data_IF_708811673539
#
_entry.id   IF_708811673539
#
_cell.length_a   1.000
_cell.length_b   1.000
_cell.length_c   1.000
_cell.angle_alpha   90.00
_cell.angle_beta   90.00
_cell.angle_gamma   90.00
#
_symmetry.space_group_name_H-M   'P 1'
#
loop_
_entity.id
_entity.type
_entity.pdbx_description
1 polymer ?
#
# COMPACT_ATOMS: atom_id res chain seq x y z
N UNK A 1 55.03 -33.40 -27.13
CA UNK A 1 54.01 -34.29 -26.05
C UNK A 1 53.24 -33.10 -25.10
N UNK A 2 52.49 -32.83 -25.45
CA UNK A 2 51.39 -31.80 -24.66
C UNK A 2 50.38 -32.46 -23.61
N UNK A 3 50.33 -32.90 -22.88
CA UNK A 3 49.62 -33.56 -21.71
C UNK A 3 48.39 -32.52 -22.00
N UNK A 4 47.12 -33.07 -21.96
CA UNK A 4 45.55 -32.41 -22.07
C UNK A 4 45.33 -32.16 -20.51
N UNK A 5 44.39 -30.94 -20.67
CA UNK A 5 44.27 -30.05 -19.39
C UNK A 5 43.07 -30.91 -18.66
N UNK A 6 43.00 -31.58 -17.51
CA UNK A 6 41.87 -31.99 -16.84
C UNK A 6 40.97 -31.00 -16.85
N UNK A 7 39.32 -31.57 -16.90
CA UNK A 7 38.31 -31.63 -17.01
C UNK A 7 38.04 -30.74 -15.67
N UNK A 8 37.99 -29.36 -15.33
CA UNK A 8 37.64 -29.31 -14.19
C UNK A 8 36.12 -29.20 -14.10
N UNK A 9 35.85 -29.67 -13.17
CA UNK A 9 34.46 -29.65 -12.11
C UNK A 9 33.23 -29.16 -12.76
N UNK A 10 32.64 -29.80 -13.92
CA UNK A 10 30.99 -29.51 -14.04
C UNK A 10 30.06 -30.48 -13.77
N UNK A 11 30.02 -31.30 -12.90
CA UNK A 11 29.32 -32.24 -12.05
C UNK A 11 29.51 -31.78 -10.54
N UNK A 12 29.02 -31.19 -9.97
CA UNK A 12 28.38 -30.63 -8.95
C UNK A 12 27.81 -29.27 -8.26
N UNK A 13 26.89 -29.10 -9.08
CA UNK A 13 25.28 -28.03 -8.96
C UNK A 13 24.28 -28.34 -8.30
N UNK A 14 24.14 -29.57 -7.48
CA UNK A 14 22.74 -30.01 -7.15
C UNK A 14 22.93 -30.21 -5.58
N UNK A 15 22.66 -29.08 -5.10
CA UNK A 15 22.47 -28.78 -3.48
C UNK A 15 22.46 -27.57 -3.36
N UNK A 16 21.77 -27.12 -2.50
CA UNK A 16 20.45 -25.67 -2.32
C UNK A 16 20.39 -25.01 -3.56
N UNK A 17 19.16 -24.80 -3.86
CA UNK A 17 19.07 -23.72 -4.85
C UNK A 17 18.65 -22.55 -4.37
N UNK A 18 20.01 -21.69 -4.20
CA UNK A 18 20.36 -19.84 -3.79
C UNK A 18 18.99 -19.16 -4.28
N UNK A 19 18.01 -18.96 -3.29
CA UNK A 19 16.76 -17.97 -3.67
C UNK A 19 17.28 -17.12 -3.92
N UNK A 20 16.86 -16.04 -5.16
CA UNK A 20 17.25 -14.84 -5.38
C UNK A 20 16.24 -13.63 -4.99
N UNK A 21 16.97 -12.85 -4.42
CA UNK A 21 16.00 -11.72 -4.45
C UNK A 21 16.58 -10.44 -5.37
N UNK A 22 15.19 -10.28 -5.31
CA UNK A 22 14.63 -9.35 -6.39
C UNK A 22 15.13 -7.67 -5.89
N UNK A 23 15.76 -7.27 -6.79
CA UNK A 23 16.32 -5.54 -6.24
C UNK A 23 14.78 -4.89 -6.00
N UNK A 24 15.13 -4.10 -4.98
CA UNK A 24 14.08 -2.83 -5.16
C UNK A 24 14.32 -2.45 -5.75
N UNK A 25 12.94 -2.19 -6.88
CA UNK A 25 12.84 -1.13 -7.83
C UNK A 25 12.79 0.53 -7.07
N UNK A 26 12.38 0.83 -5.90
CA UNK A 26 12.39 2.13 -5.18
C UNK A 26 10.56 2.60 -5.48
N UNK A 27 10.43 3.68 -4.57
CA UNK A 27 9.41 4.06 -4.82
C UNK A 27 9.01 5.58 -5.96
N UNK A 28 10.19 5.47 -6.66
CA UNK A 28 10.58 6.45 -7.75
C UNK A 28 10.33 6.16 -9.22
N UNK A 29 9.51 5.12 -9.04
CA UNK A 29 9.46 4.61 -10.56
C UNK A 29 8.25 5.81 -11.67
N UNK A 30 8.26 5.35 -12.44
CA UNK A 30 7.39 5.79 -13.77
C UNK A 30 6.79 5.17 -14.13
N UNK A 31 5.29 5.27 -14.52
CA UNK A 31 4.47 4.59 -15.18
C UNK A 31 4.56 4.56 -16.88
N UNK A 32 4.03 2.81 -16.95
CA UNK A 32 4.62 3.21 -18.60
C UNK A 32 2.82 2.36 -18.84
N UNK A 33 2.83 3.02 -20.14
CA UNK A 33 1.96 2.42 -20.78
C UNK A 33 1.94 2.03 -22.63
N UNK A 34 0.77 1.29 -23.22
CA UNK A 34 0.99 1.34 -24.34
C UNK A 34 0.17 2.31 -25.28
N UNK A 35 0.37 2.47 -25.90
CA UNK A 35 -0.38 3.64 -26.74
C UNK A 35 -1.74 2.97 -28.24
N UNK A 36 -2.57 3.23 -27.85
CA UNK A 36 -3.37 2.69 -29.08
C UNK A 36 -3.46 3.01 -30.40
N UNK A 37 -3.11 3.95 -30.64
CA UNK A 37 -2.89 4.46 -32.14
C UNK A 37 -1.55 4.10 -32.84
N UNK A 38 -0.30 3.87 -32.21
CA UNK A 38 1.11 3.23 -32.85
C UNK A 38 1.48 2.04 -32.20
N UNK A 39 1.03 1.58 -30.98
CA UNK A 39 1.42 0.82 -30.24
C UNK A 39 2.79 0.82 -29.55
N UNK A 40 3.36 2.37 -29.78
CA UNK A 40 4.34 2.55 -28.85
C UNK A 40 4.56 2.61 -27.34
N UNK A 41 5.15 2.54 -26.35
CA UNK A 41 5.57 2.42 -25.09
C UNK A 41 5.41 4.23 -24.58
N UNK A 42 4.42 4.43 -24.03
CA UNK A 42 4.73 5.99 -23.36
C UNK A 42 5.19 5.68 -21.88
N UNK A 43 6.14 6.78 -21.07
CA UNK A 43 6.31 6.98 -20.29
C UNK A 43 5.90 8.09 -19.13
N UNK A 44 5.52 7.79 -18.02
CA UNK A 44 5.31 9.33 -17.24
C UNK A 44 5.10 8.85 -15.90
N UNK A 45 5.15 10.04 -15.22
CA UNK A 45 5.12 10.34 -13.94
C UNK A 45 3.94 10.70 -12.90
N UNK A 46 2.98 10.64 -13.78
CA UNK A 46 1.52 10.66 -13.06
C UNK A 46 0.94 10.15 -13.28
N UNK A 47 -0.43 9.76 -12.97
CA UNK A 47 -1.54 9.12 -13.47
C UNK A 47 -2.83 10.03 -13.77
N UNK A 48 -2.56 11.53 -13.34
CA UNK A 48 -3.59 12.35 -13.39
C UNK A 48 -3.77 13.31 -14.18
N UNK A 49 -2.66 12.93 -15.58
CA UNK A 49 -2.46 13.90 -16.47
C UNK A 49 -2.39 13.77 -17.83
N UNK A 50 -3.37 13.96 -18.86
CA UNK A 50 -2.80 12.99 -20.32
C UNK A 50 -1.83 13.17 -20.48
N UNK A 51 -1.36 12.19 -21.62
CA UNK A 51 0.23 12.00 -22.16
C UNK A 51 0.06 12.14 -23.43
N UNK A 52 1.46 12.67 -23.49
CA UNK A 52 1.26 12.41 -25.39
C UNK A 52 2.65 11.10 -25.81
N UNK A 53 1.81 10.23 -26.41
CA UNK A 53 2.78 9.85 -27.54
C UNK A 53 4.23 10.57 -28.46
N UNK A 54 4.66 9.48 -28.58
CA UNK A 54 6.08 10.09 -30.29
C UNK A 54 5.18 10.12 -30.96
N UNK A 55 3.69 9.54 -31.08
CA UNK A 55 3.00 9.72 -32.56
C UNK A 55 2.25 10.83 -32.58
N UNK A 56 2.41 11.47 -31.62
CA UNK A 56 1.61 12.82 -31.59
C UNK A 56 0.03 12.79 -30.54
N UNK A 57 -0.09 11.55 -30.78
CA UNK A 57 -1.29 10.91 -29.86
C UNK A 57 -1.36 11.72 -28.50
N UNK A 58 -2.65 12.11 -27.78
CA UNK A 58 -3.15 12.59 -26.54
C UNK A 58 -3.85 11.22 -26.29
N UNK A 59 -3.48 10.93 -25.18
CA UNK A 59 -4.29 9.91 -24.34
C UNK A 59 -4.36 10.32 -22.72
N UNK A 60 -5.58 9.99 -22.43
CA UNK A 60 -5.68 9.98 -20.58
C UNK A 60 -5.19 8.65 -20.19
N UNK A 61 -5.07 9.36 -19.07
CA UNK A 61 -4.09 8.52 -18.49
C UNK A 61 -4.54 7.33 -17.35
N UNK A 62 -6.40 7.43 -17.27
CA UNK A 62 -7.24 6.96 -16.75
C UNK A 62 -8.12 5.74 -17.56
N UNK A 63 -7.66 6.11 -19.15
CA UNK A 63 -8.41 5.06 -20.06
C UNK A 63 -7.38 3.82 -20.20
N UNK A 64 -5.66 3.80 -19.81
CA UNK A 64 -4.63 3.33 -20.32
C UNK A 64 -4.52 2.43 -19.17
N UNK A 65 -4.59 0.53 -19.62
CA UNK A 65 -3.98 -0.21 -18.92
C UNK A 65 -2.56 0.22 -18.72
N UNK A 66 -2.02 0.34 -17.52
CA UNK A 66 -0.22 -0.44 -17.33
C UNK A 66 0.16 -1.07 -17.69
N UNK A 67 1.47 -1.05 -18.07
CA UNK A 67 2.14 -2.25 -19.17
C UNK A 67 3.54 -1.91 -18.00
N UNK A 68 4.20 -3.85 -18.41
CA UNK A 68 5.48 -3.97 -17.80
C UNK A 68 6.55 -2.39 -17.67
N UNK A 69 7.10 -2.43 -16.85
CA UNK A 69 8.27 -1.03 -16.12
C UNK A 69 9.23 -1.35 -16.96
N UNK A 70 9.78 -3.12 -16.62
CA UNK A 70 10.84 -3.83 -17.21
C UNK A 70 10.67 -4.69 -18.00
N UNK A 71 10.16 -4.88 -18.91
CA UNK A 71 10.50 -5.94 -20.19
C UNK A 71 11.27 -6.74 -19.77
N UNK A 72 12.52 -6.39 -19.27
CA UNK A 72 13.15 -7.69 -18.51
C UNK A 72 13.09 -8.07 -17.39
N UNK A 73 12.00 -7.97 -17.12
CA UNK A 73 12.11 -8.37 -14.89
C UNK A 73 11.94 -10.07 -15.20
N UNK A 74 12.95 -10.16 -14.20
CA UNK A 74 13.57 -11.68 -14.04
C UNK A 74 12.00 -12.65 -13.67
N UNK A 75 10.59 -11.90 -12.96
CA UNK A 75 10.04 -12.57 -12.89
C UNK A 75 8.85 -12.99 -14.11
N UNK A 76 9.44 -12.64 -15.65
CA UNK A 76 8.81 -13.07 -16.35
C UNK A 76 9.33 -14.44 -17.14
N UNK A 77 10.63 -15.38 -16.40
CA UNK A 77 11.27 -16.39 -16.37
C UNK A 77 10.13 -17.33 -15.72
N UNK A 78 9.59 -18.26 -16.58
CA UNK A 78 9.04 -19.50 -15.90
C UNK A 78 10.12 -20.17 -14.94
N UNK A 79 11.05 -19.99 -15.46
CA UNK A 79 11.97 -21.26 -14.71
C UNK A 79 12.76 -20.55 -13.24
N UNK A 80 12.37 -19.68 -12.99
CA UNK A 80 12.61 -18.65 -12.25
C UNK A 80 11.91 -18.11 -11.11
N UNK A 81 10.95 -18.23 -11.16
CA UNK A 81 9.40 -17.59 -10.33
C UNK A 81 9.59 -18.20 -9.08
N UNK A 82 9.42 -19.78 -9.18
CA UNK A 82 9.90 -20.33 -7.49
C UNK A 82 11.05 -20.16 -6.76
N UNK A 83 12.04 -19.53 -7.18
CA UNK A 83 12.97 -19.44 -7.14
C UNK A 83 13.00 -17.51 -6.79
N UNK A 84 12.66 -17.17 -6.98
CA UNK A 84 12.07 -15.78 -6.23
C UNK A 84 11.55 -15.50 -5.07
N UNK A 85 12.09 -14.46 -4.32
CA UNK A 85 11.81 -13.74 -3.38
C UNK A 85 10.41 -13.32 -3.40
N UNK A 86 9.52 -13.31 -2.70
CA UNK A 86 7.84 -12.65 -3.22
C UNK A 86 7.58 -11.80 -1.53
N UNK A 87 7.01 -10.68 -1.51
CA UNK A 87 6.58 -10.14 -0.59
C UNK A 87 5.09 -9.91 -0.68
N UNK A 88 4.84 -9.83 0.75
CA UNK A 88 3.01 -9.47 1.23
C UNK A 88 2.86 -8.49 2.73
N UNK A 89 2.06 -8.01 2.49
CA UNK A 89 1.62 -7.33 3.45
C UNK A 89 0.19 -7.41 4.29
N UNK A 90 0.11 -7.72 5.98
CA UNK A 90 -0.62 -8.31 6.68
C UNK A 90 -1.39 -7.77 7.93
N UNK A 91 -2.43 -7.97 8.23
CA UNK A 91 -2.79 -7.53 9.89
C UNK A 91 -2.31 -8.97 10.99
N UNK A 92 -2.01 -9.94 9.68
CA UNK A 92 -1.69 -11.65 10.75
C UNK A 92 -0.06 -11.76 10.57
N UNK A 93 0.23 -11.76 12.15
CA UNK A 93 1.67 -11.87 11.96
C UNK A 93 1.94 -13.71 11.59
N UNK A 94 1.34 -14.45 11.92
CA UNK A 94 1.58 -15.89 11.62
C UNK A 94 0.93 -16.03 9.69
N UNK A 95 0.60 -14.76 9.22
CA UNK A 95 -0.01 -15.28 7.85
C UNK A 95 0.79 -15.98 7.23
N UNK A 96 0.15 -16.99 6.03
CA UNK A 96 -1.38 -17.24 6.06
C UNK A 96 -1.96 -17.57 7.48
N UNK A 97 -2.54 -17.55 8.29
CA UNK A 97 -3.52 -17.79 8.68
C UNK A 97 -5.19 -17.41 8.58
N UNK A 98 -5.34 -18.86 7.84
CA UNK A 98 -6.42 -19.31 7.65
C UNK A 98 -7.75 -19.43 8.35
N UNK A 99 -7.31 -19.75 9.67
CA UNK A 99 -8.69 -20.03 10.48
C UNK A 99 -8.53 -18.78 11.08
N UNK A 100 -7.78 -17.98 11.30
CA UNK A 100 -7.88 -16.17 11.71
C UNK A 100 -8.60 -15.08 10.86
N UNK A 101 -8.45 -15.17 9.84
CA UNK A 101 -9.07 -14.86 8.60
C UNK A 101 -10.09 -15.69 8.51
N UNK A 102 -10.81 -16.47 8.26
CA UNK A 102 -12.09 -17.21 8.34
C UNK A 102 -12.98 -16.82 9.61
N UNK A 103 -12.21 -16.63 10.63
CA UNK A 103 -12.84 -15.81 11.83
C UNK A 103 -13.16 -14.32 11.24
N UNK A 104 -12.35 -13.69 11.44
CA UNK A 104 -12.52 -12.18 11.06
C UNK A 104 -13.73 -11.81 9.98
N UNK A 105 -13.51 -12.91 8.95
CA UNK A 105 -14.65 -12.77 8.38
C UNK A 105 -15.86 -13.20 8.62
N UNK A 106 -16.22 -14.28 9.04
CA UNK A 106 -17.41 -14.54 10.34
C UNK A 106 -18.04 -12.93 11.13
N UNK A 107 -17.32 -12.67 11.38
CA UNK A 107 -17.35 -11.80 12.62
C UNK A 107 -18.08 -10.58 11.77
N UNK A 108 -17.38 -10.15 10.57
CA UNK A 108 -17.45 -9.14 10.04
C UNK A 108 -18.71 -9.74 8.74
N UNK A 109 -19.18 -10.87 8.77
CA UNK A 109 -20.71 -11.38 8.28
C UNK A 109 -21.54 -11.06 9.09
N UNK A 110 -21.41 -11.37 10.41
CA UNK A 110 -22.24 -11.22 11.59
C UNK A 110 -23.04 -10.14 11.83
N UNK A 111 -21.98 -9.01 12.27
CA UNK A 111 -22.22 -7.64 11.77
C UNK A 111 -22.83 -7.40 10.80
N UNK A 112 -22.12 -6.91 9.82
CA UNK A 112 -22.08 -5.93 8.55
C UNK A 112 -23.57 -6.44 7.31
N UNK A 113 -23.93 -8.22 8.23
CA UNK A 113 -24.90 -8.71 6.55
C UNK A 113 -25.73 -9.43 7.50
N UNK A 114 -25.79 -9.15 9.25
CA UNK A 114 -26.58 -9.54 10.01
C UNK A 114 -28.27 -9.56 9.62
N UNK A 115 -28.67 -9.30 8.53
CA UNK A 115 -30.30 -9.26 7.77
C UNK A 115 -30.40 -10.23 6.98
N UNK A 116 -28.95 -11.07 6.27
CA UNK A 116 -29.31 -12.33 5.58
C UNK A 116 -29.68 -13.48 6.74
N UNK A 117 -30.21 -14.41 6.03
CA UNK A 117 -30.12 -15.78 6.54
C UNK A 117 -28.88 -16.72 6.76
N UNK A 118 -28.47 -17.54 7.56
CA UNK A 118 -27.63 -18.62 7.98
C UNK A 118 -27.13 -19.15 6.54
N UNK A 119 -27.66 -19.59 5.82
CA UNK A 119 -26.84 -20.17 4.46
C UNK A 119 -26.72 -18.93 3.23
N UNK A 120 -27.04 -17.81 3.47
CA UNK A 120 -26.42 -16.81 2.85
C UNK A 120 -24.89 -15.88 3.68
N UNK A 121 -25.31 -16.16 4.77
CA UNK A 121 -23.92 -15.50 5.27
C UNK A 121 -22.97 -16.92 5.13
N UNK A 122 -23.03 -18.08 5.45
CA UNK A 122 -22.25 -19.40 4.88
C UNK A 122 -21.31 -18.93 3.84
N UNK A 123 -22.06 -18.63 2.78
CA UNK A 123 -22.06 -18.33 1.57
C UNK A 123 -20.85 -17.44 1.35
N UNK A 124 -21.01 -16.64 2.24
CA UNK A 124 -20.13 -15.05 1.82
C UNK A 124 -18.77 -15.39 2.63
N UNK A 125 -19.43 -16.05 3.58
CA UNK A 125 -17.89 -16.92 4.34
C UNK A 125 -16.85 -17.61 3.43
N UNK A 126 -17.74 -18.50 3.04
CA UNK A 126 -16.99 -19.53 1.83
C UNK A 126 -16.33 -19.10 0.82
N UNK A 127 -16.99 -18.05 -0.02
CA UNK A 127 -16.21 -17.29 -0.95
C UNK A 127 -15.24 -16.19 -0.98
N UNK A 128 -15.45 -15.39 0.32
CA UNK A 128 -14.19 -14.71 0.76
C UNK A 128 -13.16 -15.82 1.12
N UNK A 129 -13.26 -16.67 1.69
CA UNK A 129 -12.04 -17.76 2.30
C UNK A 129 -11.54 -18.49 0.99
N UNK A 130 -12.14 -18.80 -0.43
CA UNK A 130 -11.83 -19.14 -1.26
C UNK A 130 -10.97 -18.01 -2.29
N UNK A 131 -10.76 -17.02 -2.32
CA UNK A 131 -9.66 -16.55 -2.70
C UNK A 131 -8.12 -16.62 -2.71
N UNK A 132 -7.91 -16.47 -3.78
CA UNK A 132 -6.04 -16.93 -3.99
C UNK A 132 -5.13 -15.82 -3.26
N UNK A 133 -4.19 -16.01 -2.67
CA UNK A 133 -3.52 -15.10 -1.78
C UNK A 133 -2.35 -14.58 -3.23
N UNK A 134 -2.24 -12.79 -3.00
CA UNK A 134 -1.52 -11.74 -3.66
C UNK A 134 -0.08 -11.89 -3.30
N UNK A 135 1.03 -12.16 -3.77
CA UNK A 135 2.66 -11.93 -3.57
C UNK A 135 2.90 -10.75 -5.24
N UNK A 136 3.63 -9.76 -4.48
CA UNK A 136 4.58 -9.03 -5.13
C UNK A 136 5.85 -8.84 -4.88
N UNK A 137 6.18 -7.57 -5.44
CA UNK A 137 7.52 -6.94 -4.97
C UNK A 137 7.30 -6.41 -3.57
N UNK A 138 8.02 -5.89 -3.12
CA UNK A 138 8.62 -5.09 -2.14
C UNK A 138 7.28 -4.21 -2.23
N UNK A 139 7.47 -3.37 -3.49
CA UNK A 139 6.44 -2.08 -3.39
C UNK A 139 5.50 -2.27 -3.58
N UNK A 140 4.93 -3.66 -4.13
CA UNK A 140 3.49 -3.85 -4.27
C UNK A 140 2.96 -4.34 -3.18
N UNK A 141 3.83 -4.99 -2.34
CA UNK A 141 3.18 -5.18 -1.16
C UNK A 141 3.08 -3.78 0.15
N UNK A 142 4.29 -3.00 0.27
CA UNK A 142 4.02 -1.58 1.10
C UNK A 142 2.57 -1.07 0.47
N UNK A 143 2.78 -0.99 -1.41
CA UNK A 143 1.77 0.19 -1.64
C UNK A 143 0.06 -0.56 -1.45
N UNK A 144 -0.03 -2.18 -0.95
CA UNK A 144 -1.31 -2.49 -0.64
C UNK A 144 -1.32 -2.38 0.86
N UNK A 145 0.01 -2.32 1.84
CA UNK A 145 -0.48 -1.91 2.71
C UNK A 145 -1.23 -0.06 2.74
N UNK A 146 -0.38 0.62 2.30
CA UNK A 146 -0.61 2.29 1.98
C UNK A 146 -2.53 1.73 1.66
N UNK A 147 -2.57 1.56 0.89
CA UNK A 147 -3.62 1.45 0.56
C UNK A 147 -5.26 0.96 1.12
N UNK A 148 -4.79 -0.31 1.68
CA UNK A 148 -5.41 -0.69 3.01
C UNK A 148 -5.92 0.18 4.00
N UNK A 149 -4.58 0.81 4.51
CA UNK A 149 -4.76 1.82 5.70
C UNK A 149 -5.53 2.96 5.38
N UNK A 150 -5.67 3.33 4.34
CA UNK A 150 -6.24 4.55 3.33
C UNK A 150 -7.52 4.52 3.60
N UNK A 151 -7.86 3.50 2.93
CA UNK A 151 -9.93 2.87 2.53
C UNK A 151 -10.52 2.06 2.76
N UNK A 152 -9.65 0.73 3.19
CA UNK A 152 -10.36 -0.80 3.74
C UNK A 152 -10.20 -0.64 5.53
N UNK A 153 -9.41 -0.91 5.88
CA UNK A 153 -8.95 -0.82 7.84
C UNK A 153 -10.07 0.77 8.62
N UNK A 154 -10.17 -0.24 9.45
CA UNK A 154 -11.16 0.72 10.23
C UNK A 154 -10.66 2.45 10.62
N UNK A 155 -11.41 3.22 10.51
CA UNK A 155 -11.09 4.34 10.88
C UNK A 155 -10.02 4.62 12.17
N UNK A 156 -10.45 3.97 12.72
CA UNK A 156 -8.94 3.68 14.52
C UNK A 156 -7.99 2.85 14.01
N UNK A 157 -7.07 3.51 13.56
CA UNK A 157 -5.94 3.28 13.44
C UNK A 157 -4.94 2.66 14.56
N UNK A 158 -5.21 3.13 15.82
CA UNK A 158 -4.26 3.30 16.78
C UNK A 158 -4.00 1.42 16.96
N UNK A 159 -5.12 0.74 16.68
CA UNK A 159 -5.02 -0.66 17.32
C UNK A 159 -4.61 -1.54 16.45
N UNK A 160 -4.36 -0.97 15.10
CA UNK A 160 -3.63 -1.49 13.68
C UNK A 160 -2.67 -1.92 13.56
N UNK A 161 -2.15 -3.16 13.42
CA UNK A 161 -0.51 -3.46 13.16
C UNK A 161 -0.41 -4.13 11.84
N UNK A 162 0.41 -4.14 10.93
CA UNK A 162 0.58 -4.61 10.27
C UNK A 162 2.17 -5.61 10.22
N UNK A 163 2.47 -6.67 9.32
CA UNK A 163 3.08 -7.26 9.21
C UNK A 163 3.95 -7.17 7.77
N UNK A 164 4.96 -7.35 7.60
CA UNK A 164 6.00 -7.26 6.16
C UNK A 164 6.22 -9.08 6.29
N UNK A 165 5.56 -10.13 5.20
CA UNK A 165 6.03 -11.54 4.84
C UNK A 165 6.59 -11.48 3.75
N UNK A 166 8.17 -11.72 4.24
CA UNK A 166 8.90 -12.72 2.79
C UNK A 166 8.44 -14.08 2.82
N UNK A 167 8.18 -14.63 1.75
CA UNK A 167 7.63 -15.58 1.15
C UNK A 167 8.45 -16.26 -0.12
N UNK A 168 8.68 -17.46 0.30
CA UNK A 168 9.25 -18.60 -0.66
C UNK A 168 8.06 -19.50 -0.66
N UNK A 169 7.95 -19.83 -2.13
CA UNK A 169 6.97 -20.61 -3.30
C UNK A 169 7.83 -21.84 -3.18
N UNK A 170 6.94 -22.99 -3.89
CA UNK A 170 7.16 -24.33 -3.98
C UNK A 170 6.46 -24.93 -5.04
N UNK A 171 6.99 -24.81 -6.63
CA UNK A 171 5.71 -24.75 -7.94
C UNK A 171 6.30 -26.37 -7.90
N UNK A 172 5.29 -27.60 -8.40
CA UNK A 172 5.52 -28.99 -9.10
C UNK A 172 5.58 -28.25 -10.48
N UNK A 173 6.07 -29.15 -11.11
CA UNK A 173 5.83 -28.93 -12.81
C UNK A 173 4.72 -28.78 -12.86
N UNK A 174 3.95 -27.32 -14.47
CA UNK A 174 2.96 -27.50 -14.59
C UNK A 174 1.93 -26.62 -13.79
N UNK A 175 2.70 -26.48 -12.09
CA UNK A 175 1.80 -25.50 -10.75
C UNK A 175 1.76 -23.94 -11.75
N UNK A 176 2.73 -23.56 -11.96
CA UNK A 176 2.91 -21.75 -13.12
C UNK A 176 2.03 -22.07 -14.28
N UNK A 177 1.29 -20.78 -14.03
CA UNK A 177 0.89 -20.82 -15.73
C UNK A 177 1.91 -19.81 -16.88
N UNK A 178 1.89 -20.66 -17.52
CA UNK A 178 3.10 -20.06 -18.42
C UNK A 178 3.06 -18.73 -19.41
N UNK A 179 1.96 -18.28 -19.15
CA UNK A 179 1.67 -16.57 -19.93
C UNK A 179 1.11 -15.44 -18.72
N UNK A 180 2.20 -14.53 -18.60
CA UNK A 180 2.13 -13.33 -17.72
C UNK A 180 0.71 -13.02 -18.51
N UNK A 181 -0.23 -12.47 -17.58
CA UNK A 181 -1.56 -11.90 -18.16
C UNK A 181 -1.68 -10.16 -17.93
N UNK A 182 -2.78 -9.71 -18.31
CA UNK A 182 -3.17 -9.02 -17.61
C UNK A 182 -3.55 -9.11 -16.20
N UNK A 183 -3.84 -8.13 -14.91
CA UNK A 183 -4.53 -8.23 -13.99
C UNK A 183 -5.74 -8.83 -13.92
N UNK A 184 -6.22 -10.15 -13.19
CA UNK A 184 -7.38 -10.62 -13.47
C UNK A 184 -8.47 -10.11 -12.92
N UNK A 185 -9.84 -9.60 -14.02
CA UNK A 185 -10.55 -8.79 -13.54
C UNK A 185 -11.50 -9.08 -12.74
N UNK A 186 -11.62 -8.38 -11.36
CA UNK A 186 -12.03 -8.62 -10.54
C UNK A 186 -12.47 -6.99 -9.48
N UNK A 187 -13.52 -6.74 -8.97
CA UNK A 187 -14.42 -5.57 -8.73
C UNK A 187 -13.18 -5.30 -7.42
N UNK A 188 -12.49 -5.78 -6.59
CA UNK A 188 -11.28 -5.56 -5.88
C UNK A 188 -9.85 -6.04 -5.85
N UNK A 189 -9.89 -7.20 -6.91
CA UNK A 189 -8.43 -7.45 -7.35
C UNK A 189 -8.37 -8.85 -6.58
N UNK A 190 -9.54 -9.14 -5.82
CA UNK A 190 -9.48 -10.88 -5.58
C UNK A 190 -9.79 -11.59 -6.73
N UNK A 191 -9.00 -12.69 -6.71
CA UNK A 191 -8.74 -13.85 -7.41
C UNK A 191 -9.42 -15.32 -7.13
N UNK A 192 -10.27 -15.34 -7.35
CA UNK A 192 -10.94 -17.00 -6.89
C UNK A 192 -10.02 -18.17 -7.23
N UNK A 193 -9.89 -18.87 -6.41
CA UNK A 193 -8.86 -20.01 -6.37
C UNK A 193 -9.57 -21.01 -7.51
N UNK A 194 -10.91 -20.74 -7.86
CA UNK A 194 -11.36 -21.45 -9.18
C UNK A 194 -10.98 -20.85 -10.35
N UNK A 195 -10.11 -19.88 -10.41
CA UNK A 195 -9.60 -19.33 -11.43
C UNK A 195 -8.37 -19.77 -11.93
N UNK A 196 -7.62 -20.36 -11.18
CA UNK A 196 -6.22 -21.14 -10.76
C UNK A 196 -6.26 -22.61 -11.36
N UNK A 197 -7.56 -22.91 -10.45
CA UNK A 197 -7.90 -24.15 -11.35
C UNK A 197 -8.48 -24.41 -12.77
N UNK A 198 -9.08 -23.41 -13.46
CA UNK A 198 -9.78 -23.37 -14.81
C UNK A 198 -8.42 -23.46 -15.59
N UNK A 199 -7.53 -22.76 -14.98
CA UNK A 199 -5.78 -22.74 -16.30
C UNK A 199 -5.29 -23.31 -15.59
N UNK A 200 -5.35 -24.65 -14.55
CA UNK A 200 -4.70 -25.75 -14.48
C UNK A 200 -3.77 -25.04 -13.74
N UNK A 201 -3.45 -24.34 -13.10
CA UNK A 201 -2.44 -23.55 -12.71
C UNK A 201 -2.59 -23.74 -10.62
N UNK A 202 -1.93 -23.73 -10.27
CA UNK A 202 -1.92 -22.98 -8.56
C UNK A 202 -0.94 -21.76 -7.91
N UNK A 203 -0.38 -21.08 -9.39
CA UNK A 203 0.09 -19.82 -9.69
C UNK A 203 0.11 -19.22 -11.33
N UNK A 204 -0.39 -17.41 -11.03
CA UNK A 204 -0.41 -16.95 -12.20
C UNK A 204 0.26 -15.31 -11.95
N UNK A 205 0.83 -15.16 -12.81
CA UNK A 205 1.56 -13.79 -13.31
C UNK A 205 0.42 -13.04 -13.19
N UNK A 206 0.69 -11.33 -13.23
CA UNK A 206 -0.02 -10.69 -13.84
C UNK A 206 0.92 -9.36 -13.80
N UNK A 207 0.30 -8.26 -14.48
CA UNK A 207 0.94 -6.89 -14.32
C UNK A 207 0.23 -6.22 -13.62
N UNK A 208 0.48 -6.17 -12.37
CA UNK A 208 -0.28 -5.16 -11.50
C UNK A 208 -0.90 -3.95 -11.86
N UNK A 209 -1.60 -3.24 -11.46
CA UNK A 209 -2.72 -2.29 -12.03
C UNK A 209 -3.28 -0.92 -10.72
N UNK A 210 -2.90 -2.13 -9.18
CA UNK A 210 -3.69 -1.67 -8.02
C UNK A 210 -2.36 -0.64 -7.43
N UNK A 211 -1.45 -1.72 -7.17
CA UNK A 211 -0.28 -1.47 -6.68
C UNK A 211 1.07 -1.66 -7.02
N UNK A 212 1.96 -0.34 -7.03
CA UNK A 212 3.29 -0.17 -7.78
C UNK A 212 3.07 -1.09 -9.38
N UNK A 213 2.42 -0.13 -9.88
CA UNK A 213 2.11 -0.07 -11.21
C UNK A 213 3.07 -0.69 -12.42
N UNK A 214 2.72 -2.12 -13.35
CA UNK A 214 3.52 -2.74 -14.31
C UNK A 214 4.70 -2.99 -13.61
N UNK A 215 4.64 -3.70 -11.90
CA UNK A 215 5.43 -4.15 -11.67
C UNK A 215 4.66 -5.69 -12.22
N UNK A 216 5.10 -7.08 -11.77
CA UNK A 216 4.92 -8.47 -11.86
C UNK A 216 4.43 -9.00 -10.59
N UNK A 217 3.53 -9.49 -10.21
CA UNK A 217 3.04 -9.86 -8.93
C UNK A 217 1.90 -11.55 -9.45
N UNK A 218 2.03 -12.13 -8.30
CA UNK A 218 1.75 -13.43 -8.44
C UNK A 218 0.19 -13.30 -7.15
N UNK A 219 -0.95 -14.45 -8.27
CA UNK A 219 -1.72 -14.76 -7.75
C UNK A 219 -1.96 -16.38 -7.31
N UNK A 220 -1.23 -17.00 -5.92
CA UNK A 220 -1.73 -18.32 -5.59
C UNK A 220 -1.90 -19.08 -4.44
N UNK A 221 -2.64 -20.45 -5.24
CA UNK A 221 -2.65 -21.41 -4.04
C UNK A 221 -2.45 -21.09 -2.91
N UNK A 222 -2.62 -20.83 -1.77
CA UNK A 222 -2.14 -20.75 -0.33
C UNK A 222 -1.36 -21.64 0.01
N UNK A 223 -1.34 -23.32 -0.41
CA UNK A 223 -0.76 -24.29 -0.48
C UNK A 223 0.59 -24.27 -1.24
N UNK A 224 0.96 -23.59 -1.97
CA UNK A 224 2.25 -23.21 -3.03
C UNK A 224 3.07 -22.41 -1.72
N UNK A 225 2.95 -21.65 -0.72
CA UNK A 225 3.67 -20.99 0.13
C UNK A 225 4.51 -22.34 1.04
N UNK A 226 5.91 -22.34 0.53
CA UNK A 226 6.91 -23.41 1.38
C UNK A 226 7.06 -22.48 2.74
N UNK A 227 7.73 -21.42 2.74
CA UNK A 227 8.27 -20.76 4.18
C UNK A 227 8.15 -19.20 4.00
N UNK A 228 7.66 -18.92 5.11
CA UNK A 228 7.39 -17.36 5.92
C UNK A 228 8.38 -16.56 6.69
N UNK A 229 9.15 -15.45 6.05
CA UNK A 229 9.40 -14.90 7.17
C UNK A 229 8.89 -13.62 7.59
N UNK A 230 8.84 -13.14 8.98
CA UNK A 230 7.33 -12.00 9.50
C UNK A 230 8.39 -11.14 9.87
N UNK A 231 8.38 -10.04 9.95
CA UNK A 231 8.46 -8.68 10.76
C UNK A 231 7.28 -7.79 11.18
N UNK A 232 7.10 -7.23 12.16
CA UNK A 232 6.00 -5.53 12.36
C UNK A 232 6.72 -4.58 11.92
N UNK A 233 5.03 -4.11 11.70
CA UNK A 233 5.46 -2.70 10.50
C UNK A 233 4.66 -1.54 11.78
N UNK A 234 4.93 -0.15 11.85
CA UNK A 234 6.44 0.24 11.17
C UNK A 234 8.02 -0.10 11.81
N UNK A 235 8.88 0.08 11.44
CA UNK A 235 9.90 0.14 11.94
C UNK A 235 10.42 1.07 12.54
N UNK A 236 10.75 1.61 14.06
CA UNK A 236 10.97 2.98 14.15
C UNK A 236 12.44 2.80 14.24
N UNK A 237 13.39 1.86 14.88
CA UNK A 237 14.45 1.63 14.62
C UNK A 237 15.09 1.91 13.09
N UNK A 238 14.39 2.28 12.15
CA UNK A 238 15.04 2.57 10.58
C UNK A 238 15.06 3.88 10.36
N UNK A 239 13.68 4.66 11.28
CA UNK A 239 13.41 6.05 11.36
C UNK A 239 14.39 7.30 11.73
N UNK A 240 15.48 7.02 11.46
CA UNK A 240 16.05 8.36 12.00
C UNK A 240 15.23 9.75 12.16
N UNK A 241 15.39 10.76 13.33
CA UNK A 241 14.70 12.34 12.89
C UNK A 241 15.83 12.81 12.86
N UNK A 242 15.43 14.16 11.33
CA UNK A 242 16.46 14.57 11.22
C UNK A 242 16.01 16.25 11.86
N UNK A 243 17.01 17.02 11.77
CA UNK A 243 17.21 18.02 12.75
C UNK A 243 15.80 19.36 12.30
N UNK A 244 15.75 19.27 11.09
CA UNK A 244 15.17 20.32 10.35
C UNK A 244 13.29 19.66 10.75
N UNK A 245 13.67 18.47 10.90
CA UNK A 245 11.94 17.95 10.99
C UNK A 245 11.51 18.26 12.42
N UNK A 246 12.37 18.19 13.35
CA UNK A 246 12.55 17.89 14.69
C UNK A 246 11.96 19.89 15.42
N UNK A 247 12.53 20.40 14.66
CA UNK A 247 12.32 22.29 14.74
C UNK A 247 11.49 22.00 14.02
N UNK A 248 10.54 21.91 12.92
CA UNK A 248 9.60 22.00 12.50
C UNK A 248 8.01 21.56 13.70
N UNK A 249 8.41 20.25 13.67
CA UNK A 249 7.39 19.59 14.79
C UNK A 249 7.50 20.84 16.14
N UNK A 250 8.83 21.33 16.52
CA UNK A 250 8.85 21.69 17.91
C UNK A 250 8.12 23.56 17.62
N UNK A 251 7.99 23.78 16.66
CA UNK A 251 7.20 25.31 16.10
C UNK A 251 5.92 24.89 15.86
N UNK A 252 5.57 24.33 14.96
CA UNK A 252 4.12 23.52 15.07
C UNK A 252 3.38 23.16 16.60
N UNK A 253 3.89 22.43 17.76
CA UNK A 253 3.12 22.65 18.90
C UNK A 253 3.04 23.81 19.07
N UNK A 254 4.29 24.29 19.46
CA UNK A 254 3.93 26.07 19.88
C UNK A 254 3.20 26.70 19.34
N UNK A 255 3.26 26.95 17.93
CA UNK A 255 2.26 27.70 17.39
C UNK A 255 0.79 27.26 17.18
N UNK A 256 0.57 26.07 17.60
CA UNK A 256 -0.96 25.48 17.80
C UNK A 256 -1.50 25.53 19.27
N UNK A 257 -0.73 25.17 19.95
CA UNK A 257 -0.57 25.59 21.79
C UNK A 257 -0.95 27.33 21.82
N UNK A 258 -0.49 28.07 20.90
CA UNK A 258 -0.63 29.97 21.01
C UNK A 258 -1.85 29.97 20.32
N UNK A 259 -2.19 29.19 19.19
CA UNK A 259 -3.65 29.74 18.42
C UNK A 259 -4.66 28.92 19.02
N UNK A 260 -4.74 27.90 19.80
CA UNK A 260 -5.52 27.78 20.97
C UNK A 260 -6.17 28.67 21.98
N UNK A 261 -5.01 29.50 21.93
CA UNK A 261 -5.92 30.57 22.89
C UNK A 261 -6.64 31.30 22.70
N UNK A 262 -6.37 31.64 21.15
CA UNK A 262 -7.41 32.61 20.15
C UNK A 262 -8.76 32.05 19.50
N UNK A 263 -9.10 30.71 20.06
CA UNK A 263 -10.39 29.81 19.63
C UNK A 263 -11.36 30.32 20.05
N UNK A 264 -12.46 30.87 18.99
CA UNK A 264 -13.15 32.04 19.71
C UNK A 264 -14.47 30.85 20.23
N UNK A 265 -15.32 31.44 21.41
CA UNK A 265 -16.11 30.68 21.66
C UNK A 265 -17.43 30.35 20.91
N UNK A 266 -18.00 28.73 20.81
CA UNK A 266 -18.72 28.68 19.75
C UNK A 266 -20.04 27.97 20.42
N UNK A 267 -20.08 28.02 22.24
CA UNK A 267 -20.72 27.21 22.79
C UNK A 267 -22.33 27.96 22.51
N UNK A 268 -23.24 27.16 22.11
CA UNK A 268 -24.91 27.95 22.03
C UNK A 268 -25.00 28.10 21.11
N UNK A 269 -24.03 28.42 19.88
CA UNK A 269 -24.58 28.54 18.35
C UNK A 269 -24.23 27.38 17.43
N UNK A 270 -25.79 27.00 16.32
CA UNK A 270 -25.92 26.24 15.80
C UNK A 270 -24.06 25.96 14.51
N UNK A 271 -23.73 25.07 14.40
CA UNK A 271 -22.64 24.74 13.59
C UNK A 271 -22.73 25.34 12.52
N UNK A 272 -24.13 25.09 11.74
CA UNK A 272 -24.82 25.01 10.76
C UNK A 272 -24.77 26.79 10.12
N UNK A 273 -25.11 27.51 11.33
CA UNK A 273 -25.10 28.96 11.01
C UNK A 273 -23.21 29.29 11.28
N UNK A 274 -22.68 28.66 11.15
CA UNK A 274 -21.06 29.05 11.99
C UNK A 274 -20.67 28.62 10.36
N UNK A 275 -20.90 27.81 9.83
CA UNK A 275 -20.32 27.30 8.90
C UNK A 275 -20.90 27.87 7.04
N UNK A 276 -22.07 27.89 7.30
CA UNK A 276 -23.07 28.06 6.24
C UNK A 276 -23.73 29.68 5.90
N UNK A 277 -22.67 30.79 5.34
CA UNK A 277 -23.73 32.26 6.02
C UNK A 277 -25.28 32.13 5.27
N UNK A 278 -25.60 31.42 4.60
CA UNK A 278 -27.35 31.23 3.78
C UNK A 278 -28.16 31.16 4.67
N UNK A 279 -27.72 30.02 5.85
CA UNK A 279 -28.85 29.29 6.91
C UNK A 279 -28.51 30.34 8.17
N UNK A 280 -27.62 30.95 8.42
CA UNK A 280 -27.62 32.29 9.15
C UNK A 280 -28.74 33.40 9.09
N UNK A 281 -28.33 33.63 7.49
CA UNK A 281 -29.21 34.57 6.91
C UNK A 281 -30.83 34.18 6.97
N UNK A 282 -30.83 33.23 6.65
CA UNK A 282 -32.30 32.47 7.25
C UNK A 282 -33.23 32.63 8.44
N UNK A 283 -32.19 32.03 8.98
CA UNK A 283 -32.59 31.87 10.72
C UNK A 283 -32.78 33.54 11.06
N UNK A 284 -32.27 34.77 10.93
CA UNK A 284 -32.18 36.11 10.93
C UNK A 284 -31.90 36.47 10.60
N UNK A 285 -33.34 36.92 9.34
CA UNK A 285 -33.09 37.67 8.39
C UNK A 285 -32.76 39.18 8.40
N UNK A 286 -32.76 39.62 9.62
CA UNK A 286 -32.48 41.39 9.69
C UNK A 286 -31.09 41.29 10.00
N UNK A 287 -30.67 42.51 9.04
CA UNK A 287 -29.10 42.52 8.89
C UNK A 287 -28.18 42.75 10.33
N UNK A 288 -29.49 43.57 10.66
CA UNK A 288 -29.51 44.59 12.41
C UNK A 288 -29.47 44.04 13.49
N UNK A 289 -30.14 42.83 13.42
CA UNK A 289 -30.12 41.90 14.37
C UNK A 289 -28.82 41.32 15.06
N UNK A 290 -28.35 42.03 16.77
CA UNK A 290 -27.87 41.64 17.39
C UNK A 290 -26.75 39.90 17.27
N UNK A 291 -28.07 39.22 17.43
CA UNK A 291 -27.52 38.01 17.31
C UNK A 291 -27.16 37.42 16.27
N UNK A 292 -27.26 37.89 15.15
CA UNK A 292 -26.89 37.67 13.82
C UNK A 292 -24.98 38.13 13.62
N UNK A 293 -25.65 39.59 14.07
CA UNK A 293 -23.97 40.13 13.92
C UNK A 293 -22.89 39.56 15.04
N UNK A 294 -22.97 39.01 16.43
CA UNK A 294 -22.40 38.55 16.98
C UNK A 294 -21.98 37.13 16.58
N UNK A 295 -22.80 36.32 15.95
CA UNK A 295 -22.38 34.95 14.95
C UNK A 295 -21.80 35.06 13.97
N UNK A 296 -22.12 36.23 13.10
CA UNK A 296 -21.11 36.42 12.31
C UNK A 296 -19.83 36.96 12.29
N UNK A 297 -19.50 37.51 13.32
CA UNK A 297 -18.00 38.21 13.93
C UNK A 297 -17.26 36.79 14.36
N UNK A 298 -18.09 35.70 15.40
CA UNK A 298 -17.80 34.26 15.74
C UNK A 298 -17.83 33.56 14.49
N UNK A 299 -17.94 33.56 12.89
CA UNK A 299 -17.91 32.97 12.15
C UNK A 299 -16.88 33.23 11.50
N UNK A 300 -16.46 34.78 11.43
CA UNK A 300 -14.96 35.15 11.10
C UNK A 300 -13.87 34.55 11.26
N UNK A 301 -14.24 34.85 12.95
CA UNK A 301 -12.74 34.43 13.91
C UNK A 301 -12.34 33.13 13.72
N UNK A 302 -13.82 32.13 13.55
CA UNK A 302 -13.66 30.45 13.68
C UNK A 302 -12.52 30.17 12.20
N UNK A 303 -13.24 30.99 10.91
CA UNK A 303 -12.62 31.00 9.92
C UNK A 303 -10.89 31.42 9.91
N UNK A 304 -10.75 32.66 10.11
CA UNK A 304 -9.40 33.02 10.87
C UNK A 304 -8.64 31.88 11.47
N UNK A 305 -9.21 31.47 12.32
CA UNK A 305 -8.40 30.49 13.27
C UNK A 305 -8.29 29.04 12.53
N UNK A 306 -9.26 28.53 11.59
CA UNK A 306 -9.02 27.15 11.28
C UNK A 306 -8.04 27.18 9.74
N UNK A 307 -8.02 28.81 9.16
CA UNK A 307 -6.97 29.01 8.05
C UNK A 307 -5.85 29.34 8.96
N UNK A 308 -5.36 29.71 9.85
CA UNK A 308 -3.97 29.33 10.30
C UNK A 308 -3.94 28.23 11.00
N UNK A 309 -4.99 27.06 11.83
CA UNK A 309 -4.50 26.29 12.34
C UNK A 309 -4.15 25.46 11.00
N UNK A 310 -4.73 25.14 9.74
CA UNK A 310 -4.32 24.65 8.37
C UNK A 310 -3.01 24.87 7.65
N UNK A 311 -2.93 26.53 7.83
CA UNK A 311 -1.25 27.00 7.58
C UNK A 311 0.00 26.24 8.49
N UNK A 312 -0.26 26.04 10.01
CA UNK A 312 0.57 25.46 10.40
C UNK A 312 0.82 23.88 10.62
N UNK A 313 -0.44 22.97 10.41
CA UNK A 313 -0.22 22.01 9.69
C UNK A 313 0.53 21.68 8.19
N UNK A 314 -0.10 22.29 7.08
CA UNK A 314 0.64 22.43 6.20
C UNK A 314 2.11 22.98 5.83
N UNK A 315 2.62 23.73 6.67
CA UNK A 315 3.99 24.02 7.05
C UNK A 315 4.91 22.90 7.75
N UNK A 316 4.09 21.87 8.58
CA UNK A 316 5.35 21.20 9.04
C UNK A 316 4.99 20.02 8.09
N UNK A 317 3.84 19.29 7.32
CA UNK A 317 3.76 18.30 6.67
C UNK A 317 4.75 18.52 5.35
N UNK A 318 4.98 20.16 4.36
CA UNK A 318 5.69 20.42 3.76
C UNK A 318 7.22 20.12 4.11
N UNK A 319 7.66 20.48 5.65
CA UNK A 319 8.66 20.18 5.70
C UNK A 319 9.14 18.48 6.11
N UNK A 320 8.43 18.16 6.48
CA UNK A 320 8.41 16.44 7.08
C UNK A 320 8.56 15.82 5.33
N UNK A 321 7.76 16.21 4.49
CA UNK A 321 8.01 15.90 3.23
C UNK A 321 9.08 15.81 2.25
N UNK A 322 9.47 17.06 2.51
CA UNK A 322 10.99 17.27 1.70
C UNK A 322 12.09 16.66 2.51
N UNK A 323 11.72 16.35 4.26
CA UNK A 323 12.60 15.52 4.89
C UNK A 323 13.09 14.03 4.48
N UNK A 324 11.67 13.78 4.67
CA UNK A 324 11.16 11.80 4.54
C UNK A 324 10.83 11.59 3.62
N UNK A 325 10.38 12.42 2.00
CA UNK A 325 9.84 11.85 0.59
C UNK A 325 10.44 12.67 -0.07
N UNK A 326 11.61 12.88 -0.36
CA UNK A 326 12.09 13.89 -1.37
C UNK A 326 12.03 13.26 -3.06
N UNK A 327 12.36 11.82 -3.22
CA UNK A 327 12.30 11.43 -4.37
C UNK A 327 11.43 9.96 -4.56
N UNK A 328 10.41 10.38 -3.55
CA UNK A 328 9.11 9.46 -3.72
C UNK A 328 8.15 9.88 -4.89
N UNK A 329 7.63 9.09 -5.51
CA UNK A 329 6.60 8.83 -6.65
C UNK A 329 5.30 9.90 -5.85
N UNK A 330 4.52 10.78 -6.75
CA UNK A 330 3.75 11.54 -6.25
C UNK A 330 2.45 11.26 -5.84
N UNK A 331 1.84 9.87 -6.56
CA UNK A 331 0.62 9.36 -6.46
C UNK A 331 1.23 8.15 -5.24
N UNK A 332 2.49 7.69 -4.89
CA UNK A 332 2.56 6.82 -4.07
C UNK A 332 2.56 7.76 -2.30
N UNK A 333 3.60 9.00 -3.11
CA UNK A 333 3.49 10.55 -1.89
C UNK A 333 1.78 10.29 -1.28
N UNK A 334 0.75 10.72 -2.57
CA UNK A 334 -0.50 10.88 -1.86
C UNK A 334 -1.10 9.84 -1.23
N UNK A 335 -0.79 8.31 -1.86
CA UNK A 335 -1.53 7.24 -1.16
C UNK A 335 -1.19 7.01 0.49
N UNK A 336 0.30 7.95 0.67
CA UNK A 336 1.29 7.86 1.91
C UNK A 336 0.68 8.59 2.81
N UNK A 337 -0.07 10.10 2.45
CA UNK A 337 -0.56 10.51 3.17
C UNK A 337 -2.03 10.20 3.61
N UNK A 338 -2.64 9.73 2.97
CA UNK A 338 -4.14 8.88 2.97
C UNK A 338 -3.86 7.97 4.18
N UNK A 339 -3.22 7.34 4.25
CA UNK A 339 -2.13 6.29 5.10
C UNK A 339 -1.54 6.67 6.65
N UNK A 340 -1.68 7.75 6.81
CA UNK A 340 -0.87 8.06 7.95
C UNK A 340 -2.31 8.74 9.19
N UNK A 341 -2.04 8.37 10.47
CA UNK A 341 -2.94 8.25 11.38
C UNK A 341 -3.67 10.18 11.25
N UNK A 342 -4.40 9.83 11.81
CA UNK A 342 -5.55 11.68 11.99
C UNK A 342 -5.00 11.58 13.30
N UNK A 343 -4.09 12.41 13.63
CA UNK A 343 -3.85 13.41 15.09
C UNK A 343 -3.54 15.00 15.02
N UNK A 344 -4.16 15.22 16.42
CA UNK A 344 -3.76 16.92 16.68
C UNK A 344 -2.18 17.24 17.24
N UNK A 345 -1.74 16.10 17.44
CA UNK A 345 -0.12 15.88 18.00
C UNK A 345 0.87 15.71 16.98
N UNK A 346 1.45 17.13 16.59
CA UNK A 346 2.64 17.34 15.87
C UNK A 346 3.68 16.51 15.87
N UNK A 347 3.72 16.10 17.56
CA UNK A 347 5.34 15.17 17.24
C UNK A 347 4.85 13.43 17.64
N UNK A 348 3.23 13.51 17.67
CA UNK A 348 2.44 11.99 17.42
C UNK A 348 2.38 12.09 15.67
N UNK A 349 2.50 12.65 14.79
CA UNK A 349 1.89 12.88 13.48
C UNK A 349 3.46 12.73 12.77
N UNK A 350 4.25 13.72 13.22
CA UNK A 350 6.02 13.52 12.58
C UNK A 350 6.00 12.08 13.43
N UNK A 351 6.28 11.08 14.08
CA UNK A 351 6.93 9.91 14.98
C UNK A 351 5.79 9.12 13.68
N UNK A 352 4.95 9.06 13.37
CA UNK A 352 4.01 8.41 12.09
C UNK A 352 4.64 8.26 11.09
N UNK A 353 4.96 9.82 10.65
CA UNK A 353 5.76 10.23 9.60
C UNK A 353 6.49 9.49 8.98
N UNK A 354 8.07 9.73 9.92
CA UNK A 354 9.26 9.06 9.96
C UNK A 354 8.79 7.68 9.82
N UNK A 355 8.25 7.11 10.55
CA UNK A 355 8.56 5.28 10.92
C UNK A 355 7.78 5.39 9.20
N UNK A 356 6.64 5.79 9.23
CA UNK A 356 6.17 5.11 7.76
C UNK A 356 6.72 5.37 6.59
N UNK A 357 7.42 6.65 6.07
CA UNK A 357 8.64 7.14 5.65
C UNK A 357 9.88 6.08 5.26
N UNK A 358 10.25 5.22 6.18
CA UNK A 358 11.00 4.43 6.68
C UNK A 358 11.27 3.40 5.31
N UNK A 359 9.70 2.96 5.52
CA UNK A 359 9.52 1.70 4.48
C UNK A 359 9.55 2.43 3.12
N UNK A 360 9.43 3.27 2.85
CA UNK A 360 9.81 3.69 1.28
C UNK A 360 10.73 3.77 0.94
N UNK A 361 12.13 4.67 2.14
CA UNK A 361 12.97 5.45 1.52
C UNK A 361 14.62 3.98 2.14
N UNK A 362 14.12 3.77 2.70
CA UNK A 362 15.00 2.54 2.83
C UNK A 362 15.00 0.90 2.84
N UNK A 363 14.28 0.58 1.71
CA UNK A 363 13.76 -0.67 1.37
C UNK A 363 14.50 -1.84 1.56
N UNK A 364 15.98 -1.48 1.23
CA UNK A 364 17.58 -2.18 1.83
C UNK A 364 17.44 -2.55 3.16
N UNK A 365 17.48 -1.90 4.16
CA UNK A 365 17.64 -1.98 5.83
C UNK A 365 15.88 -2.75 5.92
N UNK A 366 15.30 -2.33 5.63
CA UNK A 366 13.63 -2.76 5.67
C UNK A 366 14.01 -4.53 5.16
N UNK A 367 14.45 -5.44 4.67
CA UNK A 367 14.78 -6.34 3.59
C UNK A 367 15.44 -6.95 5.08
N UNK A 368 16.88 -6.34 5.27
CA UNK A 368 18.06 -6.75 6.53
C UNK A 368 17.11 -7.20 7.30
N UNK A 369 16.17 -6.74 7.88
CA UNK A 369 15.43 -7.08 9.19
C UNK A 369 14.94 -8.56 9.16
N UNK A 370 14.11 -8.37 7.90
CA UNK A 370 13.38 -9.75 6.99
C UNK A 370 14.51 -10.99 7.04
N UNK A 371 15.77 -10.72 6.87
CA UNK A 371 16.56 -11.47 6.58
C UNK A 371 16.99 -12.24 7.80
N UNK A 372 16.53 -11.99 9.17
CA UNK A 372 17.29 -12.21 10.66
C UNK A 372 16.04 -12.54 11.58
N UNK A 373 14.83 -12.52 10.47
CA UNK A 373 13.65 -13.00 11.27
C UNK A 373 13.15 -14.20 11.52
N UNK A 374 12.87 -15.14 12.46
CA UNK A 374 12.20 -16.59 12.14
C UNK A 374 11.34 -16.85 11.25
N UNK A 375 12.26 -17.92 10.25
CA UNK A 375 11.38 -18.68 9.44
C UNK A 375 10.61 -19.42 10.02
N UNK A 376 9.28 -19.37 9.36
CA UNK A 376 8.50 -20.67 9.27
C UNK A 376 8.01 -21.62 8.12
N UNK A 377 8.16 -22.54 8.29
CA UNK A 377 8.12 -23.69 7.69
C UNK A 377 6.42 -24.50 7.62
N UNK A 378 5.95 -23.63 6.28
CA UNK A 378 4.57 -24.18 5.77
C UNK A 378 4.58 -25.34 5.43
N UNK A 379 5.24 -25.46 4.53
CA UNK A 379 5.35 -27.31 3.82
C UNK A 379 6.92 -27.60 3.91
N UNK A 380 6.72 -28.59 4.83
CA UNK A 380 8.12 -29.55 4.62
C UNK A 380 8.39 -30.07 3.08
N UNK A 381 9.30 -29.87 2.31
CA UNK A 381 9.68 -30.46 1.14
C UNK A 381 10.19 -31.71 1.78
N UNK A 382 9.27 -32.57 1.48
CA UNK A 382 10.00 -34.35 1.26
C UNK A 382 10.81 -34.73 0.17
N UNK A 383 11.92 -33.97 0.35
CA UNK A 383 13.30 -34.26 0.16
C UNK A 383 13.46 -36.00 0.48
N UNK A 384 12.95 -36.82 -0.30
CA UNK A 384 13.10 -38.68 -0.08
C UNK A 384 12.26 -39.64 -0.27
N UNK A 385 12.19 -39.23 -2.19
CA UNK A 385 12.19 -40.55 -2.67
C UNK A 385 12.38 -40.73 -4.15
#
# INVERSE_FOLDING_TARGET
MQAPPRPKQLNRLMASAEFVEQPPAGFNYTYWFTCPDCAGRINTTTLEEPVTCACGAENDTADLNPVLRDPNDVALRDDLVASLIWYHTSRYENWPDRQAYAAETADMVAEGFSYLDEAAQQQIIEQRTSFALHLGTYEAAIENMLRRLSDQDPVDRSTVRYWLHRVHIHLAPNDLHPHVGDEIPSYFGEVPLSELDERGARAVRYVNIHEAHGSVSLAIHPDVIATVASIALPLQSLAPETPAAADATTAAAAALSELEQSRPDTTGIDRICLRFRPMLDARYPDPHDPERQRIATIADQLDDYENRHSAIWSNLTNTLEAEYLPHINGNVRERFHHALRHTDDPAEYHRDFQALAALLTRPTDVLAELDTAPVRTLRTTDHNQ
#
